data_IF_947398984201
#
_entry.id   IF_947398984201
#
_cell.length_a   1.000
_cell.length_b   1.000
_cell.length_c   1.000
_cell.angle_alpha   90.00
_cell.angle_beta   90.00
_cell.angle_gamma   90.00
#
_symmetry.space_group_name_H-M   'P 1'
#
loop_
_entity.id
_entity.type
_entity.pdbx_description
1 polymer ?
#
# COMPACT_ATOMS: atom_id res chain seq x y z
N UNK A 1 23.44 -11.73 -7.72
CA UNK A 1 21.93 -12.05 -7.18
C UNK A 1 21.58 -9.82 -7.33
N UNK A 2 22.71 -9.43 -6.21
CA UNK A 2 22.26 -7.42 -6.26
C UNK A 2 22.22 -7.25 -7.90
N UNK A 3 23.09 -7.23 -8.71
CA UNK A 3 22.90 -6.34 -9.87
C UNK A 3 21.57 -6.85 -10.31
N UNK A 4 20.54 -7.97 -10.59
CA UNK A 4 19.58 -8.66 -11.78
C UNK A 4 18.25 -7.91 -10.97
N UNK A 5 18.44 -7.48 -9.59
CA UNK A 5 17.28 -6.57 -8.64
C UNK A 5 17.54 -5.51 -9.44
N UNK A 6 18.42 -4.88 -9.08
CA UNK A 6 18.78 -3.53 -9.44
C UNK A 6 18.45 -2.95 -10.65
N UNK A 7 18.66 -4.06 -11.90
CA UNK A 7 18.45 -4.19 -13.20
C UNK A 7 17.05 -3.84 -13.59
N UNK A 8 15.93 -4.60 -12.66
CA UNK A 8 14.57 -4.80 -12.76
C UNK A 8 14.11 -3.67 -12.54
N UNK A 9 14.53 -3.13 -11.15
CA UNK A 9 14.35 -1.33 -10.56
C UNK A 9 14.99 -0.40 -11.57
N UNK A 10 15.55 -0.50 -12.12
CA UNK A 10 16.08 0.24 -13.20
C UNK A 10 15.48 0.29 -14.43
N UNK A 11 15.31 -0.96 -14.99
CA UNK A 11 14.74 -1.22 -16.16
C UNK A 11 12.99 -0.60 -16.16
N UNK A 12 12.55 -0.53 -14.89
CA UNK A 12 11.34 -0.68 -14.77
C UNK A 12 10.88 0.73 -14.44
N UNK A 13 12.10 1.59 -13.82
CA UNK A 13 12.22 2.91 -13.47
C UNK A 13 12.51 4.02 -15.88
N UNK A 14 13.31 3.57 -16.42
CA UNK A 14 13.73 4.16 -17.02
C UNK A 14 13.45 3.86 -18.87
N UNK A 15 12.56 2.72 -18.60
CA UNK A 15 11.78 2.68 -19.92
C UNK A 15 13.14 2.78 -20.70
N UNK A 16 14.23 2.39 -20.83
CA UNK A 16 14.86 1.98 -21.77
C UNK A 16 16.12 1.06 -21.91
N UNK A 17 15.77 -0.27 -23.06
CA UNK A 17 16.93 -1.24 -22.84
C UNK A 17 16.82 -1.54 -24.18
N UNK A 18 17.90 -1.35 -25.01
CA UNK A 18 17.56 -1.77 -26.63
C UNK A 18 17.31 -3.42 -26.94
N UNK A 19 16.44 -3.59 -27.59
CA UNK A 19 15.80 -5.33 -27.29
C UNK A 19 14.90 -5.86 -26.82
N UNK A 20 14.10 -4.85 -25.98
CA UNK A 20 12.67 -5.67 -25.70
C UNK A 20 11.79 -5.10 -26.25
N UNK A 21 10.68 -5.72 -27.40
CA UNK A 21 9.90 -4.96 -27.58
C UNK A 21 8.89 -4.75 -26.63
N UNK A 22 8.08 -3.62 -26.77
CA UNK A 22 7.06 -3.21 -25.30
C UNK A 22 6.32 -4.55 -25.47
N UNK A 23 6.26 -5.55 -24.20
CA UNK A 23 5.59 -6.42 -23.90
C UNK A 23 5.51 -5.52 -22.35
N UNK A 24 4.12 -5.35 -22.67
CA UNK A 24 4.00 -4.80 -21.04
C UNK A 24 3.55 -5.75 -19.91
N UNK A 25 4.26 -5.06 -19.12
CA UNK A 25 4.94 -6.34 -17.77
C UNK A 25 3.49 -7.14 -17.29
N UNK A 26 3.73 -7.95 -17.20
CA UNK A 26 2.91 -9.20 -16.63
C UNK A 26 2.63 -8.97 -15.32
N UNK A 27 1.46 -9.76 -15.07
CA UNK A 27 1.56 -9.77 -13.41
C UNK A 27 2.36 -9.99 -12.52
N UNK A 28 3.29 -10.90 -12.35
CA UNK A 28 3.91 -11.59 -11.76
C UNK A 28 5.47 -10.71 -11.79
N UNK A 29 5.55 -9.97 -13.05
CA UNK A 29 6.88 -9.02 -13.12
C UNK A 29 6.44 -7.42 -12.34
N UNK A 30 5.36 -7.34 -12.21
CA UNK A 30 5.19 -6.01 -11.41
C UNK A 30 4.91 -6.04 -10.47
N UNK A 31 4.36 -7.71 -9.84
CA UNK A 31 4.65 -7.40 -8.39
C UNK A 31 6.26 -8.32 -7.81
N UNK A 32 6.65 -8.22 -9.00
CA UNK A 32 8.61 -8.43 -8.54
C UNK A 32 8.76 -6.95 -8.08
N UNK A 33 8.79 -6.08 -9.32
CA UNK A 33 9.20 -5.08 -9.27
C UNK A 33 8.70 -4.46 -8.33
N UNK A 34 7.69 -4.48 -7.50
CA UNK A 34 7.03 -3.46 -6.14
C UNK A 34 7.94 -4.39 -5.07
N UNK A 35 8.14 -5.74 -4.87
CA UNK A 35 9.11 -6.14 -3.87
C UNK A 35 10.33 -5.91 -4.06
N UNK A 36 11.05 -5.45 -5.47
CA UNK A 36 12.53 -5.00 -5.45
C UNK A 36 12.79 -3.73 -5.01
N UNK A 37 11.46 -2.90 -5.31
CA UNK A 37 11.87 -1.37 -4.69
C UNK A 37 11.29 -1.89 -2.56
N UNK A 38 10.48 -2.53 -2.39
CA UNK A 38 10.70 -3.07 -0.73
C UNK A 38 12.04 -3.28 -0.48
N UNK A 39 12.86 -4.29 -0.85
CA UNK A 39 14.45 -4.68 -0.85
C UNK A 39 14.93 -3.69 -0.68
N UNK A 40 15.25 -3.31 -2.11
CA UNK A 40 16.20 -1.69 -2.04
C UNK A 40 16.20 -1.01 -0.91
N UNK A 41 15.05 -0.23 -0.45
CA UNK A 41 14.36 0.16 1.09
C UNK A 41 15.70 -0.34 2.14
N UNK A 42 15.39 -1.45 2.45
CA UNK A 42 16.27 -2.01 3.48
C UNK A 42 17.42 -1.98 3.14
N UNK A 43 18.10 -1.65 2.13
CA UNK A 43 19.75 -1.38 1.27
C UNK A 43 20.44 0.51 1.70
N UNK A 44 19.12 1.21 1.15
CA UNK A 44 19.35 2.40 1.01
C UNK A 44 18.37 3.12 2.08
N UNK A 45 17.53 3.06 3.13
CA UNK A 45 16.48 3.49 3.84
C UNK A 45 15.36 4.13 3.03
N UNK A 46 15.73 4.40 2.02
CA UNK A 46 14.83 5.14 0.89
C UNK A 46 13.66 4.50 0.33
N UNK A 47 12.32 4.93 -0.03
CA UNK A 47 11.26 3.55 -0.66
C UNK A 47 10.87 5.13 -1.89
N UNK A 48 11.12 4.86 -2.90
CA UNK A 48 10.47 5.27 -4.19
C UNK A 48 9.16 5.12 -4.54
N UNK A 49 8.46 5.94 -3.75
CA UNK A 49 6.79 5.70 -3.57
C UNK A 49 6.57 5.93 -4.95
N UNK A 50 6.82 6.84 -5.22
CA UNK A 50 6.07 7.06 -6.87
C UNK A 50 6.31 5.87 -7.84
N UNK A 51 7.69 5.04 -7.55
CA UNK A 51 7.50 3.98 -8.93
C UNK A 51 6.55 2.97 -8.62
N UNK A 52 6.51 2.93 -7.12
CA UNK A 52 5.67 1.58 -6.39
C UNK A 52 4.05 2.57 -7.01
N UNK A 53 3.22 3.59 -7.03
CA UNK A 53 2.13 3.82 -7.42
C UNK A 53 2.47 3.56 -9.04
N UNK A 54 3.38 3.69 -9.80
CA UNK A 54 2.94 3.58 -11.00
C UNK A 54 3.23 1.88 -11.54
N UNK A 55 3.61 1.14 -10.38
CA UNK A 55 3.81 -0.57 -10.57
C UNK A 55 2.53 -0.87 -10.38
N UNK A 56 1.75 -0.57 -9.21
CA UNK A 56 -0.26 -0.69 -8.26
C UNK A 56 -1.17 0.03 -9.97
N UNK A 57 -0.85 0.73 -10.32
CA UNK A 57 -1.91 1.49 -10.89
C UNK A 57 -1.50 0.25 -12.47
N UNK A 58 -0.32 -0.29 -12.73
CA UNK A 58 -0.48 -1.21 -14.30
C UNK A 58 -1.27 -2.36 -13.23
N UNK A 59 -0.52 -2.60 -12.33
CA UNK A 59 -1.11 -4.05 -11.27
C UNK A 59 -2.99 -4.02 -11.62
N UNK A 60 -3.37 -2.98 -11.03
CA UNK A 60 -4.84 -2.71 -10.78
C UNK A 60 -5.33 -2.86 -12.23
N UNK A 61 -5.16 -2.69 -13.56
CA UNK A 61 -5.28 -2.75 -14.40
C UNK A 61 -5.18 -3.87 -15.16
N UNK A 62 -4.14 -4.56 -14.73
CA UNK A 62 -3.80 -6.07 -15.43
C UNK A 62 -4.84 -6.94 -14.58
N UNK A 63 -4.90 -7.19 -13.49
CA UNK A 63 -5.06 -8.08 -12.28
C UNK A 63 -5.85 -7.27 -11.03
N UNK A 64 -7.23 -6.84 -11.38
CA UNK A 64 -7.12 -6.15 -10.16
C UNK A 64 -8.11 -6.93 -9.17
N UNK A 65 -7.58 -6.80 -7.39
CA UNK A 65 -7.99 -7.46 -6.70
C UNK A 65 -8.20 -6.45 -5.67
N UNK A 66 -8.82 -6.59 -4.58
CA UNK A 66 -8.92 -5.53 -2.87
C UNK A 66 -7.82 -5.53 -2.88
N UNK A 67 -6.99 -6.82 -2.17
CA UNK A 67 -5.31 -6.46 -2.03
C UNK A 67 -4.37 -5.66 -2.70
N UNK A 68 -4.85 -5.39 -3.89
CA UNK A 68 -4.24 -4.34 -5.24
C UNK A 68 -4.31 -3.54 -5.21
N UNK A 69 -5.63 -3.13 -4.51
CA UNK A 69 -6.11 -1.64 -5.01
C UNK A 69 -6.05 -1.20 -3.26
N UNK A 70 -6.14 -1.75 -2.06
CA UNK A 70 -5.73 -1.05 -0.57
C UNK A 70 -4.65 -0.85 -0.56
N UNK A 71 -3.59 -1.55 -1.19
CA UNK A 71 -1.40 -1.22 -1.50
C UNK A 71 -1.74 0.04 -2.18
N UNK A 72 -2.15 -0.48 -3.37
CA UNK A 72 -2.08 1.29 -4.06
C UNK A 72 -2.45 2.48 -3.47
N UNK A 73 -3.90 2.09 -2.88
CA UNK A 73 -4.04 3.46 -2.06
C UNK A 73 -3.16 3.90 -0.84
N UNK A 74 -2.43 3.33 -0.23
CA UNK A 74 -1.22 3.12 0.68
C UNK A 74 -0.05 3.95 0.41
N UNK A 75 0.09 3.43 -1.10
CA UNK A 75 1.33 3.76 -1.64
C UNK A 75 1.21 4.90 -2.54
N UNK A 76 -0.23 5.66 -2.77
CA UNK A 76 -0.36 6.98 -3.04
C UNK A 76 -0.52 7.84 -1.85
N UNK A 77 -0.92 7.26 -0.94
CA UNK A 77 -0.76 8.38 0.86
C UNK A 77 0.76 8.65 1.03
N UNK A 78 1.61 8.14 0.79
CA UNK A 78 2.89 7.82 1.12
C UNK A 78 3.53 9.01 -0.02
N UNK A 79 3.28 8.89 -1.18
CA UNK A 79 3.66 9.31 -2.90
C UNK A 79 3.38 10.92 -2.94
N UNK A 80 2.09 10.92 -2.40
CA UNK A 80 1.60 12.38 -2.29
C UNK A 80 0.82 12.62 -1.33
N UNK A 81 -0.80 12.04 -0.68
CA UNK A 81 -0.49 12.37 0.76
C UNK A 81 -2.04 11.93 1.32
N UNK A 82 -2.40 11.76 2.44
CA UNK A 82 -2.87 10.74 2.84
C UNK A 82 -4.52 11.33 3.06
N UNK A 83 -4.92 12.30 2.52
CA UNK A 83 -6.20 12.59 1.79
C UNK A 83 -6.34 11.97 0.27
N UNK A 84 -5.33 11.54 -0.61
CA UNK A 84 -5.32 11.36 -1.94
C UNK A 84 -5.29 9.92 -1.96
N UNK A 85 -4.23 9.09 -0.71
CA UNK A 85 -4.71 7.57 -0.64
C UNK A 85 -6.03 7.19 0.10
N UNK A 86 -6.57 8.09 0.67
CA UNK A 86 -7.76 7.73 1.37
C UNK A 86 -8.80 7.36 0.46
N UNK A 87 -9.11 9.14 -1.06
CA UNK A 87 -10.35 8.89 -1.45
C UNK A 87 -10.02 7.81 -2.63
N UNK A 88 -8.79 7.39 -2.93
CA UNK A 88 -8.42 6.01 -3.21
C UNK A 88 -9.12 4.86 -2.88
N UNK A 89 -8.92 4.70 -1.83
CA UNK A 89 -9.13 3.59 -0.45
C UNK A 89 -10.66 3.73 -0.80
N UNK A 90 -11.61 4.56 -0.52
CA UNK A 90 -12.76 4.74 -0.43
C UNK A 90 -13.51 4.80 -1.55
N UNK A 91 -13.03 4.67 -2.60
CA UNK A 91 -13.56 3.88 -4.24
C UNK A 91 -13.58 3.01 -4.32
N UNK A 92 -12.97 1.86 -3.80
CA UNK A 92 -13.06 0.59 -3.36
C UNK A 92 -14.53 -0.17 -3.19
N UNK A 93 -15.28 -0.86 -3.74
CA UNK A 93 -16.44 -1.14 -3.34
C UNK A 93 -16.77 -1.64 -2.10
N UNK A 94 -17.60 -1.09 -1.44
CA UNK A 94 -18.10 -1.54 0.26
C UNK A 94 -18.46 -3.19 0.25
N UNK A 95 -19.13 -3.49 -0.27
CA UNK A 95 -18.92 -4.85 -0.46
C UNK A 95 -17.44 -5.84 -0.52
N UNK A 96 -16.87 -5.20 -1.19
CA UNK A 96 -15.71 -5.85 -1.38
C UNK A 96 -14.65 -5.95 -0.61
N UNK A 97 -14.98 -4.98 0.59
CA UNK A 97 -13.91 -4.60 1.25
C UNK A 97 -14.53 -5.20 2.72
N UNK A 98 -15.82 -4.93 3.07
CA UNK A 98 -16.25 -5.42 4.32
C UNK A 98 -15.72 -6.68 5.21
N UNK A 99 -15.27 -8.06 4.53
CA UNK A 99 -14.19 -8.85 5.28
C UNK A 99 -12.74 -8.60 5.19
N UNK A 100 -12.54 -7.75 4.71
CA UNK A 100 -11.35 -7.39 4.39
C UNK A 100 -9.76 -6.62 5.06
N UNK A 101 -9.51 -7.41 5.97
CA UNK A 101 -8.98 -6.12 7.32
C UNK A 101 -8.04 -5.58 7.51
N UNK A 102 -7.25 -5.56 5.88
CA UNK A 102 -5.70 -4.84 5.87
C UNK A 102 -6.55 -3.25 5.00
N UNK A 103 -7.68 -3.18 4.54
CA UNK A 103 -8.26 -2.06 4.04
C UNK A 103 -9.13 -1.42 5.56
N UNK A 104 -9.79 -1.78 6.11
CA UNK A 104 -9.60 -0.66 7.47
C UNK A 104 -8.61 -0.87 8.27
N UNK A 105 -7.34 -1.50 8.50
CA UNK A 105 -6.72 -0.73 8.80
C UNK A 105 -5.68 0.04 8.56
N UNK A 106 -5.67 0.17 6.66
CA UNK A 106 -4.94 1.58 6.16
C UNK A 106 -6.21 2.87 6.66
N UNK A 107 -7.30 2.70 5.97
CA UNK A 107 -8.42 3.58 6.57
C UNK A 107 -8.10 4.19 8.07
N UNK A 108 -7.99 3.48 9.08
CA UNK A 108 -7.82 3.71 10.28
C UNK A 108 -6.63 4.72 10.51
N UNK A 109 -5.41 4.49 9.72
CA UNK A 109 -4.25 5.03 9.37
C UNK A 109 -4.05 6.33 8.90
N UNK A 110 -4.62 6.54 7.64
CA UNK A 110 -5.01 7.42 6.54
C UNK A 110 -6.06 8.51 7.61
N UNK A 111 -6.77 8.07 7.76
CA UNK A 111 -7.89 8.82 9.08
C UNK A 111 -7.32 9.23 10.22
N UNK A 112 -6.68 8.93 10.60
CA UNK A 112 -5.54 9.15 11.60
C UNK A 112 -4.68 10.30 11.35
N UNK A 113 -4.28 10.38 10.69
CA UNK A 113 -2.69 11.11 10.05
C UNK A 113 -3.66 12.53 9.35
N UNK A 114 -5.12 12.51 8.62
CA UNK A 114 -5.86 13.74 8.79
C UNK A 114 -7.09 14.03 10.28
N UNK A 115 -6.52 13.68 11.22
CA UNK A 115 -7.53 14.24 12.41
C UNK A 115 -8.35 13.60 12.39
N UNK A 116 -9.27 12.91 11.81
CA UNK A 116 -10.53 12.05 11.54
C UNK A 116 -10.62 11.38 12.56
N UNK A 117 -10.08 11.41 13.98
CA UNK A 117 -9.91 10.70 14.62
C UNK A 117 -10.94 9.15 15.20
N UNK A 118 -12.44 10.04 15.18
CA UNK A 118 -13.50 8.92 15.80
C UNK A 118 -13.47 7.97 14.67
N UNK A 119 -13.32 8.50 13.63
CA UNK A 119 -13.89 7.55 12.33
C UNK A 119 -12.70 6.56 12.34
N UNK A 120 -10.90 7.09 12.61
CA UNK A 120 -9.72 6.31 12.43
C UNK A 120 -10.21 5.23 13.57
N UNK A 121 -10.63 5.26 15.05
CA UNK A 121 -10.80 4.64 15.79
C UNK A 121 -11.97 3.34 15.17
N UNK A 122 -13.20 3.92 14.58
CA UNK A 122 -13.99 2.83 14.30
C UNK A 122 -13.34 2.01 13.04
N UNK A 123 -12.42 2.36 12.07
CA UNK A 123 -11.91 1.87 11.43
C UNK A 123 -10.83 0.49 12.06
N UNK A 124 -10.18 1.38 12.92
CA UNK A 124 -9.36 0.38 13.51
C UNK A 124 -10.00 -0.64 14.69
N UNK A 125 -11.25 -0.59 15.19
CA UNK A 125 -11.87 -1.67 15.92
C UNK A 125 -12.00 -2.72 15.02
N UNK A 126 -13.11 -2.50 13.42
CA UNK A 126 -13.17 -3.48 12.86
C UNK A 126 -12.11 -4.56 12.18
N UNK A 127 -10.58 -3.47 12.04
CA UNK A 127 -9.65 -4.16 11.08
C UNK A 127 -9.22 -4.91 12.86
N UNK A 128 -9.28 -4.51 13.90
CA UNK A 128 -8.91 -5.68 14.97
C UNK A 128 -9.68 -6.98 15.10
N UNK A 129 -10.86 -6.43 14.71
CA UNK A 129 -12.05 -7.73 14.95
C UNK A 129 -11.89 -8.67 13.64
N UNK A 130 -11.69 -8.38 12.58
CA UNK A 130 -11.59 -9.41 11.21
C UNK A 130 -9.87 -9.86 11.73
N UNK A 131 -9.00 -9.37 12.44
CA UNK A 131 -7.96 -10.07 12.46
C UNK A 131 -7.65 -11.50 13.53
N UNK A 132 -7.11 -12.51 13.24
CA UNK A 132 -6.94 -13.77 13.55
C UNK A 132 -5.61 -14.03 14.52
N UNK A 133 -4.82 -13.24 13.78
CA UNK A 133 -3.44 -12.70 14.30
C UNK A 133 -2.82 -12.09 15.26
N UNK A 134 -2.42 -12.89 16.51
CA UNK A 134 -2.30 -11.97 17.60
C UNK A 134 -1.32 -11.20 17.70
N UNK A 135 -0.39 -10.99 16.80
CA UNK A 135 0.47 -10.00 16.89
C UNK A 135 0.07 -9.01 15.95
N UNK A 136 -0.58 -9.06 15.22
CA UNK A 136 -1.63 -8.16 14.44
C UNK A 136 -2.35 -7.48 14.90
N UNK A 137 -2.64 -8.25 15.62
CA UNK A 137 -4.09 -7.20 16.57
C UNK A 137 -3.50 -6.24 17.87
N UNK A 138 -2.41 -6.55 18.29
CA UNK A 138 -1.70 -6.33 19.18
C UNK A 138 -1.13 -4.59 18.75
N UNK A 139 -0.61 -4.90 17.70
CA UNK A 139 0.05 -3.73 16.13
C UNK A 139 -1.08 -2.49 16.18
N UNK A 140 -2.58 -3.07 15.89
CA UNK A 140 -3.36 -2.48 15.41
C UNK A 140 -3.85 -2.17 16.96
N UNK A 141 -4.00 -2.38 17.93
CA UNK A 141 -4.18 -2.11 19.08
C UNK A 141 -3.58 -0.91 19.85
N UNK A 142 -2.23 -0.90 19.30
CA UNK A 142 -1.46 0.34 19.86
C UNK A 142 -1.26 1.40 19.09
N UNK A 143 -1.68 0.92 17.98
CA UNK A 143 -1.79 2.20 16.52
C UNK A 143 -3.49 3.38 17.64
N UNK A 144 -4.62 2.23 17.72
CA UNK A 144 -5.69 2.35 18.40
C UNK A 144 -5.60 3.46 19.78
N UNK A 145 -4.41 3.18 20.04
CA UNK A 145 -4.24 3.92 21.52
C UNK A 145 -3.71 5.08 21.35
N UNK A 146 -2.73 5.23 20.52
CA UNK A 146 -2.27 6.73 20.27
C UNK A 146 -3.23 7.16 19.44
N UNK A 147 -3.83 7.30 18.42
CA UNK A 147 -4.24 7.99 18.48
C UNK A 147 -5.53 8.68 19.75
N UNK A 148 -5.86 7.96 20.10
CA UNK A 148 -6.56 8.23 21.69
C UNK A 148 -5.87 9.15 22.49
N UNK A 149 -4.38 9.09 22.97
CA UNK A 149 -3.59 9.76 23.57
C UNK A 149 -3.12 11.56 22.91
N UNK A 150 -3.69 11.56 21.56
CA UNK A 150 -3.31 13.28 21.00
C UNK A 150 -4.72 13.77 21.41
N UNK A 151 -5.20 13.77 22.34
CA UNK A 151 -6.65 14.14 22.10
C UNK A 151 -7.35 14.46 23.87
N UNK A 152 -6.01 15.03 24.79
CA UNK A 152 -6.53 15.51 26.08
C UNK A 152 -5.38 16.82 26.08
#
# INVERSE_FOLDING_TARGET
MAEAESLLARAALTGAGPRAGFRRAGRFQLEAAIQSVHAERARTGRTEWTAIVTFYEQLVRLSPSVGARTAYAAATAEADSPAAGLARLEAIPAKAVAGYQPYWAVRGHLLGQLGRRQEAQAAYTLAIELSNDAAVRDHLLSKSRVLARHGL
#
